data_IF_988101480558
#
_entry.id   IF_988101480558
#
_cell.length_a   1.000
_cell.length_b   1.000
_cell.length_c   1.000
_cell.angle_alpha   90.00
_cell.angle_beta   90.00
_cell.angle_gamma   90.00
#
_symmetry.space_group_name_H-M   'P 1'
#
loop_
_entity.id
_entity.type
_entity.pdbx_description
1 polymer ?
#
# COMPACT_ATOMS: atom_id res chain seq x y z
N UNK A 1 6.81 14.05 4.87
CA UNK A 1 7.29 12.69 4.75
C UNK A 1 8.28 12.39 3.90
N UNK A 2 9.40 11.99 4.75
CA UNK A 2 10.89 11.82 4.01
C UNK A 2 10.60 10.29 3.00
N UNK A 3 10.80 10.40 2.08
CA UNK A 3 11.02 9.11 1.05
C UNK A 3 12.28 8.54 0.77
N UNK A 4 12.90 7.27 1.31
CA UNK A 4 13.89 6.44 1.27
C UNK A 4 13.79 5.26 -0.41
N UNK A 5 14.11 5.69 -1.78
CA UNK A 5 13.35 3.71 -2.37
C UNK A 5 15.00 4.06 -2.88
N UNK A 6 15.31 2.99 -3.29
CA UNK A 6 16.55 2.87 -4.34
C UNK A 6 16.48 3.06 -5.54
N UNK A 7 17.23 3.81 -6.45
CA UNK A 7 17.36 3.78 -7.86
C UNK A 7 17.11 2.94 -8.89
N UNK A 8 16.40 2.87 -9.65
CA UNK A 8 15.66 1.91 -10.45
C UNK A 8 15.30 2.59 -11.95
N UNK A 9 15.88 1.26 -12.88
CA UNK A 9 15.69 1.30 -14.36
C UNK A 9 14.62 2.52 -14.89
N UNK A 10 13.31 2.08 -14.20
CA UNK A 10 12.36 3.04 -14.63
C UNK A 10 11.22 2.52 -15.12
N UNK A 11 11.90 0.75 -15.62
CA UNK A 11 11.09 0.28 -17.02
C UNK A 11 9.38 -0.23 -16.24
N UNK A 12 8.30 -0.19 -15.77
CA UNK A 12 7.40 -0.89 -15.12
C UNK A 12 6.25 0.47 -15.10
N UNK A 13 5.37 0.80 -15.90
CA UNK A 13 4.33 1.67 -15.18
C UNK A 13 3.16 0.77 -13.67
N UNK A 14 3.34 -0.13 -13.78
CA UNK A 14 2.90 -1.01 -12.83
C UNK A 14 3.81 -0.41 -11.41
N UNK A 15 4.94 -0.58 -11.17
CA UNK A 15 5.89 -0.52 -10.40
C UNK A 15 5.84 0.63 -10.17
N UNK A 16 5.84 1.80 -10.38
CA UNK A 16 5.50 3.32 -10.27
C UNK A 16 3.87 3.14 -9.87
N UNK A 17 2.74 2.68 -10.20
CA UNK A 17 1.53 2.66 -9.38
C UNK A 17 1.62 2.02 -8.06
N UNK A 18 2.63 1.53 -7.84
CA UNK A 18 2.77 0.54 -6.78
C UNK A 18 3.47 1.63 -5.66
N UNK A 19 4.13 1.88 -6.80
CA UNK A 19 5.40 3.35 -5.27
C UNK A 19 4.55 4.44 -4.87
N UNK A 20 3.47 4.84 -6.14
CA UNK A 20 2.59 6.15 -5.79
C UNK A 20 1.67 5.67 -5.16
N UNK A 21 0.66 4.28 -5.05
CA UNK A 21 -0.02 4.03 -3.57
C UNK A 21 0.46 3.64 -2.50
N UNK A 22 1.62 3.60 -2.09
CA UNK A 22 2.27 3.06 -0.92
C UNK A 22 2.30 4.47 -0.31
N UNK A 23 3.19 5.69 -1.07
CA UNK A 23 3.20 7.12 -0.54
C UNK A 23 1.61 7.56 -0.11
N UNK A 24 0.81 7.17 -0.96
CA UNK A 24 -0.88 7.73 -0.73
C UNK A 24 -1.31 6.85 0.97
N UNK A 25 -0.97 5.76 0.33
CA UNK A 25 -1.39 4.85 1.88
C UNK A 25 -1.05 5.46 3.09
N UNK A 26 0.91 5.76 3.35
CA UNK A 26 0.89 6.24 4.71
C UNK A 26 0.97 7.47 4.85
N UNK A 27 0.59 8.22 3.71
CA UNK A 27 0.06 9.90 3.85
C UNK A 27 -1.32 9.71 4.02
N UNK A 28 -2.03 9.18 4.00
CA UNK A 28 -3.27 9.51 3.81
C UNK A 28 -4.53 9.89 3.07
N UNK A 29 -3.53 10.21 2.10
CA UNK A 29 -4.22 11.00 0.54
C UNK A 29 -5.12 9.41 0.17
N UNK A 30 -5.81 9.38 0.97
CA UNK A 30 -7.12 8.47 0.29
C UNK A 30 -8.28 9.01 -0.82
N UNK A 31 -8.14 9.95 -1.08
CA UNK A 31 -8.57 10.26 -2.23
C UNK A 31 -8.25 10.05 -3.97
N UNK A 32 -6.74 10.39 -3.90
CA UNK A 32 -6.07 9.80 -4.87
C UNK A 32 -5.77 7.62 -5.39
N UNK A 33 -5.88 7.31 -3.52
CA UNK A 33 -5.70 5.75 -3.42
C UNK A 33 -6.73 5.40 -3.97
N UNK A 34 -8.13 5.83 -2.93
CA UNK A 34 -9.47 5.34 -3.97
C UNK A 34 -9.90 5.37 -5.65
N UNK A 35 -9.17 6.35 -6.20
CA UNK A 35 -9.13 6.75 -7.79
C UNK A 35 -8.91 5.00 -8.28
N UNK A 36 -7.51 4.34 -7.63
CA UNK A 36 -7.31 2.88 -8.07
C UNK A 36 -7.80 1.84 -7.57
N UNK A 37 -8.83 1.93 -6.54
CA UNK A 37 -9.32 0.80 -6.18
C UNK A 37 -10.62 0.38 -7.27
N UNK A 38 -10.75 -1.11 -7.02
CA UNK A 38 -11.63 -1.66 -8.18
C UNK A 38 -13.58 -1.65 -6.58
N UNK A 39 -14.29 -1.57 -7.25
CA UNK A 39 -15.04 -1.32 -6.18
C UNK A 39 -16.12 -2.49 -5.41
N UNK A 40 -15.15 -3.91 -6.19
CA UNK A 40 -15.56 -4.88 -5.02
C UNK A 40 -13.96 -5.11 -4.42
N UNK A 41 -13.04 -4.22 -4.14
CA UNK A 41 -12.24 -4.59 -3.55
C UNK A 41 -11.90 -5.29 -2.18
N UNK A 42 -10.96 -6.42 -2.14
CA UNK A 42 -11.04 -6.85 -1.01
C UNK A 42 -9.73 -7.27 -0.39
N UNK A 43 -9.60 -6.09 0.87
CA UNK A 43 -8.71 -6.19 1.86
C UNK A 43 -8.18 -6.95 3.05
N UNK A 44 -6.93 -7.24 3.08
CA UNK A 44 -6.69 -8.18 4.19
C UNK A 44 -5.51 -7.74 4.79
N UNK A 45 -5.38 -7.16 6.26
CA UNK A 45 -4.63 -7.15 7.49
C UNK A 45 -4.22 -8.51 7.72
N UNK A 46 -2.78 -9.12 8.26
CA UNK A 46 -2.57 -10.66 8.45
C UNK A 46 -2.69 -10.47 10.00
N UNK A 47 -3.95 -11.23 10.26
CA UNK A 47 -4.13 -11.34 11.48
C UNK A 47 -5.75 -11.22 11.84
N UNK A 48 -6.04 -10.67 10.66
CA UNK A 48 -7.66 -10.09 11.05
C UNK A 48 -8.51 -10.17 10.19
N UNK A 49 -10.20 -10.75 9.77
CA UNK A 49 -10.99 -10.64 8.89
C UNK A 49 -10.54 -9.92 7.60
N UNK A 50 -10.94 -10.50 6.55
CA UNK A 50 -11.28 -9.53 4.70
C UNK A 50 -12.24 -8.85 5.03
N UNK A 51 -11.97 -7.00 4.77
CA UNK A 51 -12.43 -6.28 4.38
C UNK A 51 -13.21 -6.32 2.72
N UNK A 52 -14.64 -5.97 2.66
CA UNK A 52 -14.79 -6.05 1.24
C UNK A 52 -15.74 -5.10 1.00
N UNK A 53 -15.36 -4.67 -0.23
CA UNK A 53 -15.71 -3.37 -1.07
C UNK A 53 -15.16 -2.23 -0.86
N UNK A 54 -15.45 -1.00 -1.46
CA UNK A 54 -14.37 0.06 -1.58
C UNK A 54 -14.86 0.84 -0.68
N UNK A 55 -16.48 1.10 -0.02
CA UNK A 55 -16.90 1.73 1.13
C UNK A 55 -15.80 1.45 2.42
N UNK A 56 -16.37 0.07 2.53
CA UNK A 56 -15.55 -0.45 4.02
C UNK A 56 -14.38 -0.62 3.86
N UNK A 57 -13.36 -0.82 3.15
CA UNK A 57 -12.31 -0.21 2.76
C UNK A 57 -11.85 0.83 3.24
N UNK A 58 -12.04 2.00 2.64
CA UNK A 58 -12.32 3.33 2.89
C UNK A 58 -12.53 3.90 4.19
N UNK A 59 -13.24 3.53 4.86
CA UNK A 59 -13.55 3.49 6.26
C UNK A 59 -12.95 2.91 7.74
N UNK A 60 -12.64 1.97 6.88
CA UNK A 60 -10.94 1.09 7.62
C UNK A 60 -10.12 1.54 7.64
N UNK A 61 -9.18 2.29 6.82
CA UNK A 61 -8.19 3.38 6.60
C UNK A 61 -8.40 4.42 7.45
N UNK A 62 -9.46 5.12 7.27
CA UNK A 62 -9.62 6.92 7.95
C UNK A 62 -9.79 6.31 9.79
N UNK A 63 -9.58 5.23 10.01
CA UNK A 63 -10.30 4.60 11.02
C UNK A 63 -8.31 4.57 11.91
N UNK A 64 -7.01 4.52 11.05
CA UNK A 64 -5.95 4.37 11.28
C UNK A 64 -5.25 5.51 11.36
N UNK A 65 -6.03 6.22 10.81
CA UNK A 65 -5.39 7.86 10.22
C UNK A 65 -4.62 8.66 11.42
N UNK A 66 -4.75 8.52 12.29
CA UNK A 66 -4.33 9.73 13.56
C UNK A 66 -2.92 9.19 14.23
N UNK A 67 -2.10 8.70 13.04
CA UNK A 67 -0.60 8.28 13.14
C UNK A 67 0.19 8.17 11.36
N UNK A 68 0.62 9.00 10.88
CA UNK A 68 0.99 9.65 9.70
C UNK A 68 2.87 9.26 9.98
N UNK A 69 3.36 8.32 8.49
CA UNK A 69 4.34 8.61 8.65
C UNK A 69 5.36 9.43 8.47
N UNK A 70 6.30 9.88 9.27
CA UNK A 70 7.24 10.87 9.34
C UNK A 70 8.20 10.38 8.26
N UNK A 71 8.94 9.09 7.79
CA UNK A 71 9.70 8.49 7.22
C UNK A 71 9.57 7.20 6.23
N UNK A 72 9.26 6.85 5.07
CA UNK A 72 8.86 5.91 4.33
C UNK A 72 10.20 4.93 3.51
N UNK A 73 10.84 4.16 4.21
CA UNK A 73 11.73 3.36 2.87
C UNK A 73 10.96 2.61 2.21
N UNK A 74 11.09 2.35 1.11
CA UNK A 74 10.84 1.18 0.12
C UNK A 74 12.17 0.50 -0.04
N UNK A 75 11.92 -1.17 0.40
CA UNK A 75 13.57 -2.08 -0.42
C UNK A 75 12.96 -2.61 -1.31
N UNK A 76 12.32 -2.58 -1.84
CA UNK A 76 11.88 -3.30 -3.23
C UNK A 76 10.05 -3.43 -3.48
N UNK A 77 10.32 -3.15 -4.90
CA UNK A 77 9.00 -3.34 -5.36
C UNK A 77 9.08 -4.54 -6.62
N UNK A 78 8.55 -5.26 -6.80
CA UNK A 78 7.79 -6.74 -7.74
C UNK A 78 6.63 -6.71 -8.60
N UNK A 79 7.13 -6.77 -9.81
CA UNK A 79 5.74 -6.55 -10.58
C UNK A 79 5.82 -7.69 -11.57
N UNK A 80 4.80 -8.22 -11.52
CA UNK A 80 4.71 -9.55 -12.69
C UNK A 80 2.88 -9.52 -13.12
N UNK A 81 2.54 -9.86 -14.39
CA UNK A 81 1.60 -10.03 -14.72
C UNK A 81 0.00 -9.18 -14.06
N UNK A 82 -0.61 -9.75 -13.34
CA UNK A 82 -1.67 -8.94 -12.59
C UNK A 82 -1.10 -8.85 -11.24
N UNK A 83 0.05 -9.08 -10.41
CA UNK A 83 0.42 -9.20 -9.46
C UNK A 83 1.39 -8.09 -8.97
N UNK A 84 1.35 -7.38 -7.86
CA UNK A 84 2.76 -7.11 -7.31
C UNK A 84 2.92 -7.09 -6.01
N UNK A 85 4.16 -6.41 -5.61
CA UNK A 85 4.22 -6.94 -4.03
C UNK A 85 5.16 -5.11 -3.87
N UNK A 86 5.21 -5.05 -2.65
CA UNK A 86 6.16 -4.10 -2.19
C UNK A 86 6.44 -4.32 -0.42
N UNK A 87 7.27 -3.80 -0.50
CA UNK A 87 8.18 -4.33 1.36
C UNK A 87 8.92 -3.10 1.31
N UNK A 88 9.28 -2.46 2.89
CA UNK A 88 9.99 -1.64 3.34
C UNK A 88 9.60 -1.40 4.77
N UNK A 89 10.01 -0.22 5.45
CA UNK A 89 10.11 0.06 6.73
C UNK A 89 9.30 1.61 6.82
N UNK A 90 8.57 2.25 7.77
CA UNK A 90 7.61 3.02 8.62
C UNK A 90 8.04 4.13 9.39
N UNK A 91 8.77 4.93 9.15
CA UNK A 91 8.48 5.60 10.37
C UNK A 91 7.47 6.59 10.95
N UNK A 92 6.97 6.43 11.72
CA UNK A 92 5.63 7.17 12.61
C UNK A 92 6.29 8.22 13.03
N UNK A 93 5.06 9.42 13.16
CA UNK A 93 4.86 10.68 14.19
C UNK A 93 5.60 10.53 15.50
N UNK A 94 5.15 9.78 16.03
CA UNK A 94 5.21 9.23 17.37
C UNK A 94 6.62 8.37 17.50
N UNK A 95 7.18 8.59 16.80
CA UNK A 95 8.66 7.17 16.90
C UNK A 95 8.53 5.67 16.75
N UNK A 96 7.59 5.17 16.52
CA UNK A 96 7.36 3.81 16.41
C UNK A 96 7.73 3.58 14.98
N UNK A 97 8.55 2.48 14.76
CA UNK A 97 8.58 1.76 13.35
C UNK A 97 7.48 0.91 12.92
N UNK A 98 7.75 0.56 12.18
CA UNK A 98 7.27 -0.74 11.74
C UNK A 98 8.01 -1.23 10.28
N UNK A 99 8.31 -2.40 10.53
CA UNK A 99 8.03 -3.14 9.15
C UNK A 99 6.79 -3.58 8.39
N UNK A 100 7.00 -3.55 6.71
CA UNK A 100 5.54 -4.29 6.22
C UNK A 100 6.10 -4.65 4.71
N UNK A 101 4.92 -5.64 4.48
CA UNK A 101 4.40 -5.91 3.35
C UNK A 101 3.62 -5.68 2.59
N UNK A 102 2.53 -5.36 1.12
CA UNK A 102 1.90 -5.45 0.75
C UNK A 102 1.92 -6.20 -0.50
N UNK A 103 1.03 -7.07 -0.77
CA UNK A 103 0.52 -7.98 -1.77
C UNK A 103 -0.31 -7.29 -2.65
N UNK A 104 -0.41 -7.08 -3.70
CA UNK A 104 -1.53 -6.52 -4.49
C UNK A 104 -1.84 -7.46 -5.65
N UNK A 105 -3.36 -7.44 -5.87
CA UNK A 105 -3.85 -8.13 -7.22
C UNK A 105 -4.68 -6.94 -8.38
N UNK A 106 -4.30 -7.11 -9.18
CA UNK A 106 -4.62 -6.24 -10.41
C UNK A 106 -5.65 -6.73 -10.68
N UNK A 107 -7.13 -6.14 -11.44
CA UNK A 107 -8.33 -6.74 -12.19
C UNK A 107 -8.07 -7.37 -13.15
N UNK A 108 -6.96 -6.89 -13.90
CA UNK A 108 -6.31 -7.33 -14.89
C UNK A 108 -4.73 -7.36 -15.44
N UNK A 109 -3.58 -7.71 -16.32
CA UNK A 109 -2.74 -7.36 -16.53
C UNK A 109 -2.07 -6.03 -16.76
N UNK A 110 -3.10 -5.42 -17.34
CA UNK A 110 -3.15 -3.78 -17.92
C UNK A 110 -3.64 -3.21 -17.40
N UNK A 111 -4.47 -3.52 -16.16
CA UNK A 111 -5.51 -2.86 -15.14
C UNK A 111 -4.76 -2.01 -14.08
N UNK A 112 -4.96 -0.66 -14.44
CA UNK A 112 -4.51 -0.20 -13.00
C UNK A 112 -5.32 -0.13 -11.79
N UNK A 113 -6.63 -0.63 -12.15
CA UNK A 113 -7.55 -1.21 -10.91
C UNK A 113 -7.10 -2.41 -9.88
N UNK A 114 -7.01 -1.71 -8.44
CA UNK A 114 -6.53 -3.17 -7.55
C UNK A 114 -7.99 -3.56 -7.31
N UNK A 115 -7.94 -4.93 -7.30
CA UNK A 115 -9.00 -5.51 -6.78
C UNK A 115 -8.86 -6.76 -5.30
N UNK A 116 -7.24 -7.16 -4.61
CA UNK A 116 -7.12 -7.50 -3.92
C UNK A 116 -6.14 -6.77 -3.29
N UNK A 117 -5.84 -6.15 -2.05
CA UNK A 117 -4.70 -6.10 -0.94
C UNK A 117 -4.74 -7.17 -0.02
N UNK A 118 -3.18 -7.65 0.16
CA UNK A 118 -2.97 -8.64 1.65
C UNK A 118 -1.73 -7.62 2.48
N UNK A 119 -2.00 -7.26 3.32
CA UNK A 119 -0.85 -6.52 4.78
C UNK A 119 -0.34 -7.15 5.20
N UNK A 120 0.84 -7.27 5.73
CA UNK A 120 1.62 -7.32 6.88
C UNK A 120 2.08 -6.35 7.28
N UNK A 121 1.88 -6.08 8.67
CA UNK A 121 2.78 -4.96 9.47
C UNK A 121 3.26 -5.77 10.62
N UNK A 122 4.43 -5.51 10.88
CA UNK A 122 4.79 -5.70 12.38
C UNK A 122 5.79 -4.45 12.67
N UNK A 123 5.31 -4.57 14.26
CA UNK A 123 5.64 -2.82 14.64
C UNK A 123 7.02 -3.81 15.38
N UNK A 124 8.12 -2.74 15.09
CA UNK A 124 10.07 -3.09 15.25
C UNK A 124 10.10 -2.98 16.82
N UNK A 125 10.29 -3.81 17.52
CA UNK A 125 10.51 -3.39 19.11
C UNK A 125 12.17 -3.03 19.34
#
# INVERSE_FOLDING_TARGET
MKLNIQADCGNSPKRELIRDLTIYFVSYDLEKAMEYMDENIVWTLAGDEPIKGKEPFAAALKEMIDNKAKELTIYSIVTHGKEAAVNGEMTMEDGNVFGFADFYEFASAGSSKVKAIRSYVIHKR
#
